data_IF_192081603836
#
_entry.id   IF_192081603836
#
_cell.length_a   1.000
_cell.length_b   1.000
_cell.length_c   1.000
_cell.angle_alpha   90.00
_cell.angle_beta   90.00
_cell.angle_gamma   90.00
#
_symmetry.space_group_name_H-M   'P 1'
#
loop_
_entity.id
_entity.type
_entity.pdbx_description
1 polymer ?
2 polymer ?
3 non-polymer ?
4 non-polymer ?
5 water ?
#
# COMPACT_ATOMS: atom_id res chain seq x y z
N UNK A 5 2.09 -2.89 -30.31
CA UNK A 5 1.79 -3.60 -29.07
C UNK A 5 2.14 -2.75 -27.85
N UNK A 6 1.12 -2.41 -27.07
CA UNK A 6 1.30 -1.57 -25.89
C UNK A 6 1.97 -2.34 -24.77
N UNK A 7 2.72 -1.62 -23.94
CA UNK A 7 3.22 -2.19 -22.71
C UNK A 7 2.03 -2.42 -21.78
N UNK A 8 2.10 -3.46 -20.95
CA UNK A 8 1.02 -3.73 -19.98
C UNK A 8 0.83 -2.56 -19.02
N UNK A 9 -0.43 -2.29 -18.67
CA UNK A 9 -0.80 -1.22 -17.76
C UNK A 9 -1.45 -1.79 -16.50
N UNK A 10 -0.96 -1.38 -15.33
CA UNK A 10 -1.58 -1.77 -14.07
C UNK A 10 -2.06 -0.51 -13.37
N UNK A 11 -3.33 -0.48 -12.97
CA UNK A 11 -3.93 0.70 -12.36
C UNK A 11 -4.01 0.58 -10.84
N UNK A 12 -3.71 1.68 -10.15
CA UNK A 12 -3.96 1.74 -8.71
C UNK A 12 -4.43 3.11 -8.30
N UNK A 13 -5.38 3.17 -7.37
CA UNK A 13 -5.83 4.46 -6.85
C UNK A 13 -5.68 4.51 -5.35
N UNK A 14 -5.28 5.67 -4.84
CA UNK A 14 -5.19 5.88 -3.40
C UNK A 14 -6.57 6.16 -2.80
N UNK A 15 -7.51 6.53 -3.66
CA UNK A 15 -8.87 6.85 -3.22
C UNK A 15 -9.62 5.59 -2.79
N UNK A 16 -9.80 5.44 -1.48
CA UNK A 16 -10.47 4.27 -0.93
C UNK A 16 -9.61 3.02 -0.93
N UNK A 17 -8.29 3.20 -0.99
CA UNK A 17 -7.38 2.06 -0.98
C UNK A 17 -7.54 1.20 0.27
N UNK A 18 -7.48 -0.11 0.09
CA UNK A 18 -7.54 -1.05 1.20
C UNK A 18 -6.31 -1.96 1.16
N UNK A 19 -6.12 -2.75 2.22
CA UNK A 19 -5.06 -3.73 2.19
C UNK A 19 -5.26 -4.65 0.98
N UNK A 20 -6.51 -5.04 0.75
CA UNK A 20 -6.84 -5.93 -0.36
C UNK A 20 -6.51 -5.32 -1.72
N UNK A 21 -6.90 -4.06 -1.94
CA UNK A 21 -6.65 -3.45 -3.24
C UNK A 21 -5.15 -3.26 -3.47
N UNK A 22 -4.41 -2.90 -2.42
CA UNK A 22 -2.96 -2.75 -2.52
C UNK A 22 -2.31 -4.12 -2.78
N UNK A 23 -2.82 -5.15 -2.12
CA UNK A 23 -2.33 -6.51 -2.30
C UNK A 23 -2.51 -6.95 -3.75
N UNK A 24 -3.69 -6.74 -4.29
CA UNK A 24 -3.95 -7.08 -5.69
C UNK A 24 -3.07 -6.31 -6.66
N UNK A 25 -2.80 -5.05 -6.33
CA UNK A 25 -1.95 -4.18 -7.13
C UNK A 25 -0.52 -4.72 -7.18
N UNK A 26 0.06 -5.00 -6.02
CA UNK A 26 1.44 -5.48 -5.96
C UNK A 26 1.56 -6.85 -6.62
N UNK A 27 0.57 -7.71 -6.42
CA UNK A 27 0.61 -9.03 -7.06
C UNK A 27 0.55 -8.91 -8.59
N UNK A 28 -0.23 -7.97 -9.08
CA UNK A 28 -0.34 -7.72 -10.52
C UNK A 28 0.97 -7.19 -11.10
N UNK A 29 1.59 -6.26 -10.39
CA UNK A 29 2.91 -5.75 -10.79
C UNK A 29 3.91 -6.90 -10.90
N UNK A 30 3.97 -7.75 -9.88
CA UNK A 30 4.90 -8.88 -9.92
C UNK A 30 4.62 -9.79 -11.11
N UNK A 31 3.33 -10.02 -11.37
CA UNK A 31 2.92 -10.90 -12.46
C UNK A 31 3.30 -10.37 -13.84
N UNK A 32 3.41 -9.06 -13.96
CA UNK A 32 3.77 -8.46 -15.23
C UNK A 32 5.29 -8.28 -15.35
N UNK A 33 5.97 -8.27 -14.20
CA UNK A 33 7.42 -8.11 -14.19
C UNK A 33 8.12 -9.38 -14.64
N UNK A 34 7.57 -10.53 -14.26
CA UNK A 34 8.18 -11.81 -14.58
C UNK A 34 7.17 -12.94 -14.62
N UNK A 35 7.50 -13.99 -15.38
CA UNK A 35 6.63 -15.15 -15.50
C UNK A 35 6.74 -16.04 -14.27
N UNK A 36 7.86 -15.92 -13.56
CA UNK A 36 8.14 -16.79 -12.42
C UNK A 36 8.61 -18.17 -12.82
N UNK A 37 8.91 -18.36 -14.10
CA UNK A 37 9.38 -19.65 -14.60
C UNK A 37 10.83 -19.90 -14.22
N UNK A 38 11.56 -18.82 -13.95
CA UNK A 38 12.96 -18.93 -13.56
C UNK A 38 13.06 -18.73 -12.05
N UNK A 39 13.41 -19.79 -11.34
CA UNK A 39 13.45 -19.75 -9.87
C UNK A 39 14.78 -20.31 -9.38
N UNK A 40 15.42 -19.58 -8.46
CA UNK A 40 16.64 -20.07 -7.82
C UNK A 40 16.45 -20.13 -6.33
N UNK A 41 16.67 -21.30 -5.75
CA UNK A 41 16.49 -21.49 -4.30
C UNK A 41 15.16 -20.94 -3.80
N UNK A 42 14.11 -21.23 -4.57
CA UNK A 42 12.73 -20.91 -4.19
C UNK A 42 12.41 -19.41 -4.19
N UNK A 43 13.21 -18.65 -4.94
CA UNK A 43 12.94 -17.23 -5.17
C UNK A 43 12.98 -16.92 -6.67
N UNK A 44 11.92 -16.25 -7.18
CA UNK A 44 11.78 -15.92 -8.60
C UNK A 44 12.80 -14.90 -9.11
N UNK A 45 13.19 -15.02 -10.37
CA UNK A 45 14.14 -14.10 -11.01
C UNK A 45 13.43 -13.29 -12.08
N UNK A 46 13.79 -12.02 -12.18
CA UNK A 46 13.34 -11.15 -13.26
C UNK A 46 13.96 -11.57 -14.60
N UNK A 47 13.36 -11.12 -15.70
CA UNK A 47 13.87 -11.46 -17.04
C UNK A 47 15.31 -11.02 -17.26
N UNK A 48 16.09 -11.90 -17.88
CA UNK A 48 17.42 -11.57 -18.36
C UNK A 48 17.31 -10.47 -19.41
N UNK A 49 18.11 -9.42 -19.28
CA UNK A 49 18.08 -8.34 -20.27
C UNK A 49 18.61 -8.80 -21.63
N UNK A 50 19.48 -9.80 -21.63
CA UNK A 50 20.07 -10.31 -22.87
C UNK A 50 19.01 -10.91 -23.78
N UNK A 51 18.84 -10.31 -24.96
CA UNK A 51 17.90 -10.82 -25.94
C UNK A 51 16.45 -10.50 -25.65
N UNK A 52 16.22 -9.67 -24.63
CA UNK A 52 14.87 -9.27 -24.25
C UNK A 52 14.34 -8.24 -25.25
N UNK A 53 13.26 -8.60 -25.98
CA UNK A 53 12.68 -7.72 -26.99
C UNK A 53 12.23 -6.39 -26.40
N UNK A 54 12.40 -5.31 -27.14
CA UNK A 54 12.05 -3.99 -26.63
C UNK A 54 10.56 -3.90 -26.25
N UNK A 55 9.70 -4.60 -26.99
CA UNK A 55 8.27 -4.56 -26.68
C UNK A 55 7.87 -5.32 -25.41
N UNK A 56 8.86 -5.95 -24.78
CA UNK A 56 8.63 -6.64 -23.51
C UNK A 56 9.44 -6.01 -22.36
N UNK A 57 10.07 -4.87 -22.62
CA UNK A 57 11.05 -4.30 -21.69
C UNK A 57 10.46 -3.54 -20.49
N UNK A 58 9.27 -2.98 -20.65
CA UNK A 58 8.69 -2.10 -19.64
C UNK A 58 7.25 -2.50 -19.28
N UNK A 59 6.84 -2.08 -18.09
CA UNK A 59 5.44 -2.11 -17.70
C UNK A 59 5.05 -0.72 -17.20
N UNK A 60 3.76 -0.41 -17.26
CA UNK A 60 3.29 0.91 -16.87
C UNK A 60 2.39 0.81 -15.65
N UNK A 61 2.61 1.71 -14.70
CA UNK A 61 1.79 1.76 -13.49
C UNK A 61 1.06 3.09 -13.44
N UNK A 62 -0.26 3.03 -13.63
CA UNK A 62 -1.08 4.22 -13.63
C UNK A 62 -1.61 4.49 -12.23
N UNK A 63 -1.23 5.63 -11.66
CA UNK A 63 -1.63 6.01 -10.32
C UNK A 63 -2.59 7.18 -10.35
N UNK A 64 -3.65 7.10 -9.55
CA UNK A 64 -4.54 8.24 -9.42
C UNK A 64 -4.98 8.44 -7.97
N UNK A 65 -5.46 9.63 -7.66
CA UNK A 65 -5.92 9.93 -6.31
C UNK A 65 -7.33 10.53 -6.32
N UNK A 66 -7.80 10.97 -5.16
CA UNK A 66 -9.18 11.43 -5.04
C UNK A 66 -9.43 12.69 -5.85
N UNK A 67 -8.38 13.47 -6.08
CA UNK A 67 -8.48 14.70 -6.85
C UNK A 67 -8.58 14.43 -8.35
N UNK A 68 -8.51 13.14 -8.72
CA UNK A 68 -8.63 12.74 -10.11
C UNK A 68 -7.38 13.12 -10.90
N UNK A 69 -6.31 13.47 -10.19
CA UNK A 69 -5.00 13.60 -10.83
C UNK A 69 -4.42 12.23 -11.09
N UNK A 70 -3.76 12.09 -12.23
CA UNK A 70 -3.19 10.81 -12.63
C UNK A 70 -1.77 11.00 -13.13
N UNK A 71 -0.90 10.08 -12.75
CA UNK A 71 0.43 9.98 -13.37
C UNK A 71 0.69 8.52 -13.70
N UNK A 72 1.55 8.28 -14.69
CA UNK A 72 1.92 6.92 -15.06
C UNK A 72 3.42 6.71 -14.93
N UNK A 73 3.83 5.79 -14.08
CA UNK A 73 5.24 5.41 -13.96
C UNK A 73 5.59 4.31 -14.95
N UNK A 74 6.80 4.37 -15.50
CA UNK A 74 7.32 3.26 -16.29
C UNK A 74 8.35 2.48 -15.48
N UNK A 75 8.17 1.17 -15.40
CA UNK A 75 9.12 0.30 -14.71
C UNK A 75 9.86 -0.60 -15.70
N UNK A 76 11.16 -0.74 -15.49
CA UNK A 76 12.00 -1.65 -16.26
C UNK A 76 11.83 -3.06 -15.69
N UNK A 77 11.42 -4.01 -16.54
CA UNK A 77 11.19 -5.37 -16.05
C UNK A 77 12.47 -6.06 -15.58
N UNK A 78 13.63 -5.58 -16.04
CA UNK A 78 14.88 -6.28 -15.68
C UNK A 78 15.31 -6.00 -14.24
N UNK A 79 14.81 -4.91 -13.66
CA UNK A 79 15.14 -4.57 -12.27
C UNK A 79 13.97 -4.06 -11.42
N UNK A 80 12.78 -3.97 -12.04
CA UNK A 80 11.57 -3.51 -11.33
C UNK A 80 11.58 -2.04 -10.94
N UNK A 81 12.57 -1.30 -11.41
CA UNK A 81 12.77 0.08 -10.97
C UNK A 81 12.14 1.09 -11.90
N UNK A 82 11.78 2.25 -11.34
CA UNK A 82 11.14 3.32 -12.08
C UNK A 82 12.17 4.04 -12.94
N UNK A 83 11.88 4.17 -14.24
CA UNK A 83 12.81 4.83 -15.16
C UNK A 83 12.31 6.20 -15.59
N UNK A 84 11.04 6.49 -15.32
CA UNK A 84 10.45 7.75 -15.74
C UNK A 84 8.96 7.77 -15.49
N UNK A 85 8.32 8.89 -15.82
CA UNK A 85 6.89 8.98 -15.63
C UNK A 85 6.27 9.95 -16.59
N UNK A 86 4.95 9.85 -16.73
CA UNK A 86 4.19 10.75 -17.56
C UNK A 86 3.10 11.42 -16.73
N UNK A 87 2.89 12.71 -16.98
CA UNK A 87 1.80 13.45 -16.38
C UNK A 87 1.22 14.33 -17.46
N UNK A 88 -0.05 14.14 -17.77
CA UNK A 88 -0.69 14.87 -18.84
C UNK A 88 0.05 14.66 -20.14
N UNK A 89 0.49 15.76 -20.76
CA UNK A 89 1.16 15.68 -22.05
C UNK A 89 2.67 15.89 -21.94
N UNK A 90 3.24 15.50 -20.80
CA UNK A 90 4.68 15.61 -20.57
C UNK A 90 5.19 14.33 -19.95
N UNK A 91 6.42 13.96 -20.30
CA UNK A 91 7.06 12.80 -19.70
C UNK A 91 8.50 13.13 -19.30
N UNK A 92 8.95 12.50 -18.23
CA UNK A 92 10.27 12.77 -17.65
C UNK A 92 10.99 11.48 -17.33
N UNK A 93 12.25 11.39 -17.75
CA UNK A 93 13.03 10.19 -17.53
C UNK A 93 14.29 10.48 -16.74
N UNK A 94 14.65 9.56 -15.84
CA UNK A 94 15.96 9.64 -15.21
C UNK A 94 17.07 9.48 -16.24
N UNK A 95 18.23 10.05 -15.94
CA UNK A 95 19.39 9.95 -16.81
C UNK A 95 19.78 8.48 -17.04
N UNK A 96 19.80 8.03 -18.30
CA UNK A 96 20.21 6.67 -18.63
C UNK A 96 21.70 6.45 -18.38
N UNK A 97 22.08 5.27 -17.90
CA UNK A 97 23.48 4.98 -17.55
C UNK A 97 24.34 4.60 -18.75
N UNK A 98 23.69 4.34 -19.89
CA UNK A 98 24.40 3.91 -21.07
C UNK A 98 23.59 4.18 -22.32
N UNK A 99 24.23 4.03 -23.48
CA UNK A 99 23.60 4.33 -24.75
C UNK A 99 22.40 3.43 -25.06
N UNK A 100 22.49 2.16 -24.69
CA UNK A 100 21.42 1.21 -25.00
C UNK A 100 20.15 1.48 -24.17
N UNK A 101 20.31 1.91 -22.93
CA UNK A 101 19.15 2.25 -22.13
C UNK A 101 18.55 3.57 -22.60
N UNK A 102 19.39 4.46 -23.12
CA UNK A 102 18.89 5.72 -23.66
C UNK A 102 18.01 5.43 -24.87
N UNK A 103 18.43 4.45 -25.67
CA UNK A 103 17.65 4.05 -26.84
C UNK A 103 16.36 3.39 -26.39
N UNK A 104 16.44 2.55 -25.36
CA UNK A 104 15.25 1.84 -24.88
C UNK A 104 14.12 2.79 -24.46
N UNK A 105 14.45 3.83 -23.70
CA UNK A 105 13.41 4.71 -23.17
C UNK A 105 12.73 5.56 -24.25
N UNK A 106 13.33 5.63 -25.43
CA UNK A 106 12.67 6.33 -26.55
C UNK A 106 11.39 5.60 -26.99
N UNK A 107 11.22 4.36 -26.51
CA UNK A 107 10.03 3.57 -26.83
C UNK A 107 8.89 3.81 -25.84
N UNK A 108 9.12 4.66 -24.84
CA UNK A 108 8.12 4.91 -23.80
C UNK A 108 7.36 6.21 -24.01
N UNK A 109 6.06 6.20 -23.74
CA UNK A 109 5.23 7.41 -23.80
C UNK A 109 5.43 8.16 -25.13
N UNK A 110 5.37 7.45 -26.25
CA UNK A 110 5.85 8.01 -27.52
C UNK A 110 4.97 9.09 -28.14
N UNK A 111 3.76 9.24 -27.64
CA UNK A 111 2.85 10.28 -28.12
C UNK A 111 3.07 11.62 -27.42
N UNK A 112 3.77 11.62 -26.29
CA UNK A 112 3.89 12.87 -25.54
C UNK A 112 4.54 13.96 -26.38
N UNK A 113 4.03 15.17 -26.24
CA UNK A 113 4.52 16.24 -27.07
C UNK A 113 5.62 17.00 -26.32
N UNK A 114 5.76 16.68 -25.04
CA UNK A 114 6.82 17.27 -24.25
C UNK A 114 7.63 16.19 -23.57
N UNK A 115 8.87 16.05 -23.98
CA UNK A 115 9.72 14.93 -23.61
C UNK A 115 11.00 15.42 -22.95
N UNK A 116 11.29 14.94 -21.75
CA UNK A 116 12.47 15.41 -21.04
C UNK A 116 13.26 14.27 -20.40
N UNK A 117 14.58 14.35 -20.51
CA UNK A 117 15.45 13.45 -19.76
C UNK A 117 16.21 14.28 -18.72
N UNK A 118 15.98 13.99 -17.44
CA UNK A 118 16.71 14.66 -16.36
C UNK A 118 18.20 14.37 -16.52
N UNK A 119 19.04 15.32 -16.11
CA UNK A 119 20.48 15.09 -16.17
C UNK A 119 20.92 14.12 -15.07
N UNK A 120 20.12 14.03 -14.01
CA UNK A 120 20.44 13.22 -12.85
C UNK A 120 19.79 11.83 -12.89
N UNK A 121 20.42 10.88 -12.20
CA UNK A 121 19.89 9.52 -12.12
C UNK A 121 18.86 9.35 -11.01
N UNK A 122 18.23 8.19 -10.97
CA UNK A 122 17.12 7.94 -10.06
C UNK A 122 17.47 7.07 -8.86
N UNK A 123 18.76 6.88 -8.60
CA UNK A 123 19.16 6.13 -7.41
C UNK A 123 18.91 6.96 -6.14
N UNK A 124 18.73 6.27 -5.02
CA UNK A 124 18.38 6.95 -3.77
C UNK A 124 19.42 7.98 -3.33
N UNK A 125 20.70 7.67 -3.50
CA UNK A 125 21.75 8.61 -3.10
C UNK A 125 21.48 9.97 -3.74
N UNK A 126 21.20 9.96 -5.04
CA UNK A 126 20.92 11.20 -5.77
C UNK A 126 19.60 11.83 -5.37
N UNK A 127 18.54 11.02 -5.27
CA UNK A 127 17.23 11.55 -4.96
C UNK A 127 17.18 12.17 -3.57
N UNK A 128 17.83 11.51 -2.61
CA UNK A 128 17.90 12.05 -1.24
C UNK A 128 18.64 13.39 -1.21
N UNK A 129 19.72 13.49 -1.96
CA UNK A 129 20.48 14.73 -2.03
C UNK A 129 19.59 15.86 -2.55
N UNK A 130 18.90 15.60 -3.66
CA UNK A 130 18.01 16.58 -4.28
C UNK A 130 16.84 16.94 -3.37
N UNK A 131 16.32 15.95 -2.67
CA UNK A 131 15.20 16.16 -1.77
C UNK A 131 15.58 16.91 -0.49
N UNK A 132 16.86 16.83 -0.14
CA UNK A 132 17.33 17.41 1.11
C UNK A 132 16.85 16.61 2.31
N UNK A 133 16.50 15.35 2.07
CA UNK A 133 15.98 14.46 3.11
C UNK A 133 16.35 13.00 2.80
N UNK A 134 16.65 12.23 3.84
CA UNK A 134 16.95 10.80 3.67
C UNK A 134 15.66 9.98 3.66
N UNK A 135 15.73 8.76 3.12
CA UNK A 135 14.59 7.85 3.21
C UNK A 135 14.06 7.72 4.63
N UNK A 136 14.95 7.70 5.61
CA UNK A 136 14.52 7.54 7.01
C UNK A 136 13.78 8.76 7.57
N UNK A 137 13.73 9.84 6.78
CA UNK A 137 13.05 11.07 7.17
C UNK A 137 11.75 11.28 6.41
N UNK A 138 11.45 10.38 5.47
CA UNK A 138 10.32 10.57 4.56
C UNK A 138 9.20 9.55 4.82
N UNK A 139 8.04 10.06 5.23
CA UNK A 139 6.90 9.19 5.55
C UNK A 139 6.34 8.44 4.34
N UNK A 140 5.96 7.18 4.58
CA UNK A 140 5.32 6.34 3.58
C UNK A 140 3.92 5.94 4.08
N UNK A 141 3.03 5.64 3.15
CA UNK A 141 1.65 5.34 3.49
C UNK A 141 0.72 5.84 2.39
N UNK A 142 -0.58 5.62 2.56
CA UNK A 142 -1.52 5.99 1.52
C UNK A 142 -1.55 7.51 1.32
N UNK A 143 -1.44 8.26 2.41
CA UNK A 143 -1.44 9.71 2.36
C UNK A 143 -0.23 10.25 1.61
N UNK A 144 0.98 9.82 2.02
CA UNK A 144 2.18 10.21 1.27
C UNK A 144 2.08 9.86 -0.21
N UNK A 145 1.53 8.69 -0.55
CA UNK A 145 1.41 8.33 -1.96
C UNK A 145 0.47 9.27 -2.71
N UNK A 146 -0.68 9.57 -2.09
CA UNK A 146 -1.65 10.52 -2.65
C UNK A 146 -0.98 11.86 -2.93
N UNK A 147 -0.20 12.34 -1.97
CA UNK A 147 0.51 13.61 -2.11
C UNK A 147 1.63 13.54 -3.16
N UNK A 148 2.32 12.39 -3.25
CA UNK A 148 3.36 12.24 -4.26
C UNK A 148 2.78 12.29 -5.68
N UNK A 149 1.63 11.66 -5.87
CA UNK A 149 0.94 11.68 -7.17
C UNK A 149 0.65 13.12 -7.59
N UNK A 150 0.12 13.91 -6.67
CA UNK A 150 -0.19 15.30 -6.95
C UNK A 150 1.06 16.09 -7.30
N UNK A 151 2.12 15.87 -6.54
CA UNK A 151 3.37 16.59 -6.74
C UNK A 151 4.01 16.25 -8.08
N UNK A 152 4.03 14.96 -8.44
CA UNK A 152 4.49 14.55 -9.76
C UNK A 152 3.68 15.22 -10.86
N UNK A 153 2.37 15.30 -10.66
CA UNK A 153 1.52 15.93 -11.66
C UNK A 153 1.87 17.41 -11.84
N UNK A 154 2.00 18.12 -10.73
CA UNK A 154 2.16 19.58 -10.79
C UNK A 154 3.55 19.99 -11.26
N UNK A 155 4.50 19.07 -11.27
CA UNK A 155 5.84 19.41 -11.76
C UNK A 155 5.76 19.93 -13.19
N UNK A 156 4.92 19.30 -14.01
CA UNK A 156 4.79 19.66 -15.42
C UNK A 156 4.28 21.08 -15.64
N UNK A 157 3.63 21.65 -14.63
CA UNK A 157 3.10 23.01 -14.75
C UNK A 157 3.87 24.02 -13.91
N UNK A 158 5.01 23.60 -13.38
CA UNK A 158 5.82 24.47 -12.53
C UNK A 158 5.29 24.63 -11.12
N UNK A 159 4.36 23.76 -10.73
CA UNK A 159 3.73 23.85 -9.42
C UNK A 159 4.45 23.05 -8.36
N UNK A 160 5.52 22.39 -8.74
CA UNK A 160 6.31 21.56 -7.84
C UNK A 160 7.79 21.86 -8.09
N UNK A 161 8.56 22.09 -7.03
CA UNK A 161 10.00 22.30 -7.17
C UNK A 161 10.76 20.98 -7.10
N UNK A 162 12.00 20.98 -7.58
CA UNK A 162 12.80 19.76 -7.67
C UNK A 162 12.91 18.96 -6.36
N UNK A 163 13.17 19.65 -5.23
CA UNK A 163 13.29 18.85 -4.00
C UNK A 163 12.03 18.03 -3.68
N UNK A 164 10.85 18.62 -3.89
CA UNK A 164 9.60 17.93 -3.66
C UNK A 164 9.36 16.85 -4.70
N UNK A 165 9.80 17.09 -5.93
CA UNK A 165 9.74 16.07 -6.96
C UNK A 165 10.56 14.85 -6.53
N UNK A 166 11.78 15.10 -6.05
CA UNK A 166 12.67 14.02 -5.60
C UNK A 166 12.06 13.24 -4.44
N UNK A 167 11.53 13.96 -3.46
CA UNK A 167 10.87 13.31 -2.33
C UNK A 167 9.73 12.41 -2.82
N UNK A 168 8.96 12.92 -3.78
CA UNK A 168 7.84 12.16 -4.32
C UNK A 168 8.27 10.89 -5.05
N UNK A 169 9.37 10.98 -5.79
CA UNK A 169 9.97 9.78 -6.40
C UNK A 169 10.37 8.76 -5.32
N UNK A 170 10.96 9.25 -4.23
CA UNK A 170 11.39 8.36 -3.15
C UNK A 170 10.20 7.59 -2.58
N UNK A 171 9.07 8.26 -2.46
CA UNK A 171 7.84 7.64 -1.97
C UNK A 171 7.31 6.59 -2.95
N UNK A 172 7.17 6.97 -4.22
CA UNK A 172 6.63 6.06 -5.23
C UNK A 172 7.50 4.83 -5.43
N UNK A 173 8.80 5.03 -5.52
CA UNK A 173 9.71 3.92 -5.78
C UNK A 173 9.63 2.89 -4.67
N UNK A 174 9.56 3.33 -3.42
CA UNK A 174 9.52 2.37 -2.33
C UNK A 174 8.20 1.63 -2.25
N UNK A 175 7.11 2.36 -2.42
CA UNK A 175 5.79 1.76 -2.25
C UNK A 175 5.35 0.89 -3.43
N UNK A 176 6.09 0.99 -4.54
CA UNK A 176 5.78 0.22 -5.74
C UNK A 176 6.92 -0.73 -6.09
N UNK A 177 8.07 -0.18 -6.48
CA UNK A 177 9.22 -1.00 -6.86
C UNK A 177 9.75 -1.86 -5.72
N UNK A 178 10.00 -1.26 -4.56
CA UNK A 178 10.59 -2.05 -3.47
C UNK A 178 9.59 -3.03 -2.89
N UNK A 179 8.32 -2.63 -2.84
CA UNK A 179 7.26 -3.52 -2.38
C UNK A 179 7.13 -4.74 -3.29
N UNK A 180 7.25 -4.51 -4.60
CA UNK A 180 7.25 -5.62 -5.57
C UNK A 180 8.44 -6.53 -5.33
N UNK A 181 9.60 -5.94 -5.12
CA UNK A 181 10.83 -6.70 -4.88
C UNK A 181 10.83 -7.51 -3.58
N UNK A 182 10.20 -6.99 -2.52
CA UNK A 182 10.30 -7.60 -1.19
C UNK A 182 8.93 -7.85 -0.57
N UNK A 183 8.58 -9.10 -0.33
CA UNK A 183 7.37 -9.44 0.44
C UNK A 183 7.35 -8.66 1.75
N UNK A 184 8.52 -8.54 2.35
CA UNK A 184 8.68 -7.88 3.64
C UNK A 184 8.28 -6.41 3.59
N UNK A 185 8.70 -5.72 2.53
CA UNK A 185 8.38 -4.31 2.39
C UNK A 185 6.89 -4.12 2.06
N UNK A 186 6.36 -4.99 1.22
CA UNK A 186 4.93 -5.00 0.95
C UNK A 186 4.16 -5.10 2.27
N UNK A 187 4.61 -5.97 3.16
CA UNK A 187 3.96 -6.16 4.44
C UNK A 187 4.00 -4.91 5.31
N UNK A 188 5.13 -4.21 5.27
CA UNK A 188 5.24 -2.97 6.04
C UNK A 188 4.28 -1.92 5.51
N UNK A 189 4.04 -1.92 4.20
CA UNK A 189 3.09 -1.01 3.60
C UNK A 189 1.66 -1.41 3.97
N UNK A 190 1.39 -2.72 4.01
CA UNK A 190 0.08 -3.21 4.44
C UNK A 190 -0.32 -2.70 5.83
N UNK A 191 0.63 -2.70 6.75
CA UNK A 191 0.38 -2.27 8.11
C UNK A 191 -0.03 -0.80 8.15
N UNK A 192 0.67 0.02 7.36
CA UNK A 192 0.35 1.44 7.27
C UNK A 192 -1.06 1.65 6.74
N UNK A 193 -1.43 0.88 5.72
CA UNK A 193 -2.76 1.03 5.14
C UNK A 193 -3.84 0.60 6.12
N UNK A 194 -3.62 -0.54 6.78
CA UNK A 194 -4.56 -1.14 7.73
C UNK A 194 -5.02 -0.16 8.81
N UNK A 195 -4.12 0.70 9.26
CA UNK A 195 -4.44 1.61 10.35
C UNK A 195 -4.46 3.06 9.89
N UNK A 196 -4.48 3.26 8.59
CA UNK A 196 -4.44 4.60 7.98
C UNK A 196 -3.38 5.47 8.63
N UNK A 197 -2.16 4.94 8.70
CA UNK A 197 -1.05 5.66 9.29
C UNK A 197 0.01 5.98 8.25
N UNK A 198 0.84 6.96 8.56
CA UNK A 198 1.99 7.28 7.73
C UNK A 198 3.23 7.35 8.61
N UNK A 199 4.33 6.77 8.15
CA UNK A 199 5.57 6.78 8.92
C UNK A 199 6.74 6.45 8.03
N UNK A 200 7.91 6.99 8.39
CA UNK A 200 9.14 6.70 7.67
C UNK A 200 9.52 5.23 7.84
N UNK A 201 10.22 4.67 6.84
CA UNK A 201 10.68 3.28 6.89
C UNK A 201 11.77 3.08 7.94
N UNK A 202 11.71 1.96 8.67
CA UNK A 202 12.73 1.63 9.66
C UNK A 202 13.99 1.13 8.95
N UNK A 203 15.10 1.00 9.70
CA UNK A 203 16.39 0.58 9.12
C UNK A 203 16.32 -0.77 8.40
N UNK A 204 15.45 -1.68 8.84
CA UNK A 204 15.37 -2.98 8.17
C UNK A 204 14.93 -2.80 6.73
N UNK A 205 13.98 -1.91 6.50
CA UNK A 205 13.50 -1.65 5.15
C UNK A 205 14.59 -1.00 4.31
N UNK A 206 15.24 0.02 4.87
CA UNK A 206 16.24 0.77 4.11
C UNK A 206 17.42 -0.13 3.71
N UNK A 207 17.90 -0.95 4.65
CA UNK A 207 19.03 -1.81 4.34
C UNK A 207 18.67 -2.94 3.36
N UNK A 208 17.46 -3.47 3.42
CA UNK A 208 17.01 -4.41 2.41
C UNK A 208 17.05 -3.76 1.03
N UNK A 209 16.53 -2.54 0.94
CA UNK A 209 16.55 -1.82 -0.33
C UNK A 209 17.99 -1.68 -0.86
N UNK A 210 18.90 -1.28 0.04
CA UNK A 210 20.30 -1.05 -0.33
C UNK A 210 20.99 -2.34 -0.76
N UNK A 211 20.49 -3.46 -0.26
CA UNK A 211 21.17 -4.74 -0.43
C UNK A 211 20.58 -5.62 -1.53
N UNK A 212 19.58 -5.13 -2.23
CA UNK A 212 18.83 -5.99 -3.15
C UNK A 212 19.70 -6.60 -4.25
N UNK A 213 20.53 -5.77 -4.88
CA UNK A 213 21.45 -6.22 -5.91
C UNK A 213 22.44 -7.25 -5.37
N UNK A 214 22.98 -6.98 -4.18
CA UNK A 214 23.99 -7.85 -3.59
C UNK A 214 23.38 -9.18 -3.16
N UNK A 215 22.16 -9.12 -2.63
CA UNK A 215 21.42 -10.32 -2.23
C UNK A 215 21.11 -11.18 -3.45
N UNK A 216 20.68 -10.54 -4.53
CA UNK A 216 20.43 -11.26 -5.78
C UNK A 216 21.66 -12.04 -6.23
N UNK A 217 22.82 -11.39 -6.20
CA UNK A 217 24.07 -12.04 -6.60
C UNK A 217 24.45 -13.18 -5.64
N UNK A 218 24.36 -12.91 -4.35
CA UNK A 218 24.72 -13.91 -3.33
C UNK A 218 23.90 -15.18 -3.49
N UNK A 219 22.61 -15.02 -3.74
CA UNK A 219 21.70 -16.17 -3.84
C UNK A 219 21.98 -16.98 -5.10
N UNK A 220 22.13 -16.29 -6.23
CA UNK A 220 22.34 -16.97 -7.50
C UNK A 220 23.71 -17.63 -7.65
N UNK A 221 24.70 -17.12 -6.91
CA UNK A 221 26.05 -17.69 -6.95
C UNK A 221 26.32 -18.65 -5.79
N UNK A 222 25.31 -18.87 -4.96
CA UNK A 222 25.47 -19.68 -3.76
C UNK A 222 25.73 -21.15 -4.06
N UNK A 223 26.43 -21.81 -3.13
CA UNK A 223 26.61 -23.25 -3.20
C UNK A 223 25.49 -23.92 -2.42
N UNK A 224 24.46 -24.37 -3.15
CA UNK A 224 23.30 -25.01 -2.53
C UNK A 224 22.59 -24.10 -1.53
N UNK A 225 22.59 -22.80 -1.82
CA UNK A 225 21.94 -21.84 -0.95
C UNK A 225 22.88 -21.18 0.04
N UNK A 226 24.05 -21.80 0.24
CA UNK A 226 25.06 -21.25 1.15
C UNK A 226 25.86 -20.13 0.49
N UNK A 227 25.95 -18.99 1.16
CA UNK A 227 26.63 -17.83 0.61
C UNK A 227 28.15 -18.00 0.65
N UNK A 228 28.82 -17.48 -0.38
CA UNK A 228 30.28 -17.49 -0.41
C UNK A 228 30.80 -16.60 0.72
N UNK A 229 30.14 -15.46 0.91
CA UNK A 229 30.48 -14.54 1.98
C UNK A 229 29.21 -13.93 2.58
N UNK A 230 29.22 -13.69 3.90
CA UNK A 230 28.04 -13.19 4.61
C UNK A 230 27.62 -11.79 4.17
N UNK A 231 26.32 -11.52 4.24
CA UNK A 231 25.82 -10.17 3.99
C UNK A 231 25.18 -9.63 5.26
N UNK A 232 25.49 -8.37 5.58
CA UNK A 232 24.99 -7.76 6.79
C UNK A 232 23.70 -7.00 6.55
N UNK A 233 22.67 -7.31 7.33
CA UNK A 233 21.40 -6.60 7.27
C UNK A 233 21.10 -5.95 8.61
N UNK A 234 20.00 -5.20 8.65
CA UNK A 234 19.58 -4.55 9.89
C UNK A 234 18.21 -5.02 10.36
N UNK A 235 18.04 -5.07 11.67
CA UNK A 235 16.73 -5.34 12.25
C UNK A 235 15.92 -4.06 12.30
N UNK A 236 14.64 -4.17 12.66
CA UNK A 236 13.77 -2.99 12.73
C UNK A 236 14.30 -1.92 13.68
N UNK A 237 15.02 -2.35 14.71
CA UNK A 237 15.59 -1.39 15.67
C UNK A 237 16.97 -0.89 15.28
N UNK A 238 17.47 -1.33 14.12
CA UNK A 238 18.73 -0.85 13.61
C UNK A 238 19.91 -1.77 13.86
N UNK A 239 19.78 -2.68 14.82
CA UNK A 239 20.88 -3.58 15.14
C UNK A 239 21.25 -4.44 13.94
N UNK A 240 22.53 -4.75 13.80
CA UNK A 240 23.04 -5.45 12.63
C UNK A 240 23.16 -6.94 12.87
N UNK A 241 22.90 -7.73 11.82
CA UNK A 241 23.07 -9.18 11.89
C UNK A 241 23.52 -9.70 10.53
N UNK A 242 24.11 -10.89 10.53
CA UNK A 242 24.67 -11.46 9.30
C UNK A 242 23.83 -12.59 8.75
N UNK A 243 23.68 -12.61 7.43
CA UNK A 243 22.98 -13.68 6.73
C UNK A 243 24.00 -14.53 5.97
N UNK A 244 23.94 -15.85 6.17
CA UNK A 244 24.93 -16.76 5.62
C UNK A 244 24.33 -17.72 4.58
N UNK A 245 23.02 -17.69 4.44
CA UNK A 245 22.31 -18.66 3.61
C UNK A 245 21.00 -18.09 3.10
N UNK A 246 20.52 -18.62 1.98
CA UNK A 246 19.32 -18.10 1.34
C UNK A 246 18.07 -18.34 2.19
N UNK A 247 18.12 -19.35 3.05
CA UNK A 247 16.94 -19.81 3.79
C UNK A 247 16.08 -18.71 4.41
N UNK A 248 16.68 -17.87 5.23
CA UNK A 248 15.91 -16.88 5.97
C UNK A 248 15.34 -15.78 5.08
N UNK A 249 15.83 -15.69 3.85
CA UNK A 249 15.38 -14.64 2.93
C UNK A 249 14.18 -15.08 2.08
N UNK A 250 13.83 -16.36 2.14
CA UNK A 250 12.75 -16.85 1.29
C UNK A 250 11.39 -16.16 1.57
N UNK A 251 11.06 -15.90 2.85
CA UNK A 251 9.82 -15.14 3.13
C UNK A 251 9.96 -13.64 2.92
N UNK A 252 11.18 -13.17 2.67
CA UNK A 252 11.50 -11.75 2.63
C UNK A 252 11.56 -11.18 1.22
N UNK A 253 12.23 -11.90 0.32
CA UNK A 253 12.46 -11.42 -1.04
C UNK A 253 11.49 -12.04 -2.01
N UNK A 254 10.82 -11.21 -2.80
CA UNK A 254 9.85 -11.67 -3.79
C UNK A 254 10.43 -11.81 -5.21
N UNK A 255 11.43 -11.00 -5.53
CA UNK A 255 12.00 -10.94 -6.88
C UNK A 255 13.50 -10.66 -6.80
N UNK A 256 14.26 -11.25 -7.73
CA UNK A 256 15.68 -10.95 -7.86
C UNK A 256 16.04 -10.48 -9.26
N UNK A 257 17.03 -9.60 -9.36
CA UNK A 257 17.58 -9.23 -10.65
C UNK A 257 18.39 -10.41 -11.19
N UNK A 258 18.29 -10.65 -12.50
CA UNK A 258 19.03 -11.75 -13.14
C UNK A 258 20.53 -11.44 -13.12
N UNK A 259 21.31 -12.33 -12.52
CA UNK A 259 22.75 -12.13 -12.41
C UNK A 259 23.54 -13.11 -13.27
N UNK A 260 23.03 -14.33 -13.37
CA UNK A 260 23.69 -15.37 -14.15
C UNK A 260 22.71 -16.50 -14.40
N UNK A 261 23.08 -17.38 -15.31
CA UNK A 261 22.32 -18.59 -15.56
C UNK A 261 22.61 -19.55 -14.43
N UNK A 262 21.64 -20.39 -14.09
CA UNK A 262 21.87 -21.36 -13.01
C UNK A 262 22.87 -22.42 -13.44
N UNK A 263 23.53 -23.06 -12.46
CA UNK A 263 24.40 -24.20 -12.78
C UNK A 263 23.61 -25.24 -13.55
N UNK A 264 24.23 -25.87 -14.55
CA UNK A 264 23.56 -26.89 -15.35
C UNK A 264 23.09 -28.04 -14.47
N UNK A 265 21.83 -28.43 -14.61
CA UNK A 265 21.30 -29.54 -13.82
C UNK A 265 21.48 -30.87 -14.56
N UNK A 266 21.90 -31.89 -13.83
CA UNK A 266 22.07 -33.22 -14.38
C UNK A 266 20.72 -33.84 -14.71
N UNK A 267 20.70 -34.72 -15.71
CA UNK A 267 19.46 -35.39 -16.11
C UNK A 267 19.13 -36.52 -15.14
N UNK A 268 20.10 -36.87 -14.30
CA UNK A 268 19.92 -37.96 -13.35
C UNK A 268 19.39 -37.45 -12.00
N UNK B 1 -7.53 7.39 16.87
CA UNK B 1 -8.94 7.75 16.78
C UNK B 1 -9.16 8.82 15.72
N UNK B 2 -9.69 8.39 14.57
CA UNK B 2 -9.89 9.29 13.44
C UNK B 2 -11.37 9.54 13.15
N UNK B 3 -12.24 8.91 13.94
CA UNK B 3 -13.69 9.08 13.78
C UNK B 3 -14.28 9.78 15.00
N UNK B 4 -15.41 10.44 14.81
CA UNK B 4 -16.05 11.21 15.88
C UNK B 4 -17.48 10.77 16.14
N UNK B 5 -17.70 10.09 17.27
CA UNK B 5 -19.00 9.55 17.62
C UNK B 5 -19.85 10.51 18.44
N UNK B 6 -21.16 10.32 18.39
CA UNK B 6 -22.09 11.18 19.12
C UNK B 6 -23.45 10.51 19.29
N UNK B 7 -24.17 10.87 20.36
CA UNK B 7 -25.56 10.48 20.51
C UNK B 7 -25.96 9.50 21.62
N UNK B 8 -24.99 9.09 22.44
CA UNK B 8 -25.26 8.12 23.48
C UNK B 8 -25.99 8.69 24.69
N UNK B 9 -26.07 7.90 25.75
CA UNK B 9 -26.65 8.37 27.00
C UNK B 9 -27.67 7.44 27.62
N UNK B 10 -28.50 8.00 28.49
CA UNK B 10 -29.48 7.25 29.26
C UNK B 10 -30.78 7.04 28.47
N UNK B 11 -31.29 5.82 28.50
CA UNK B 11 -32.54 5.50 27.81
C UNK B 11 -33.39 4.47 28.57
N UNK B 12 -34.69 4.70 28.58
CA UNK B 12 -35.63 3.80 29.25
C UNK B 12 -35.67 2.45 28.54
N UNK B 13 -35.75 1.35 29.31
CA UNK B 13 -35.88 0.02 28.70
C UNK B 13 -37.08 -0.01 27.75
N UNK B 14 -36.87 -0.48 26.53
CA UNK B 14 -37.91 -0.49 25.53
C UNK B 14 -37.86 0.73 24.62
N UNK B 15 -37.09 1.73 25.03
CA UNK B 15 -36.96 2.96 24.25
C UNK B 15 -35.99 2.88 23.09
N UNK B 16 -35.80 4.02 22.41
CA UNK B 16 -34.93 4.08 21.24
C UNK B 16 -33.87 5.15 21.40
N UNK B 17 -32.77 4.97 20.67
CA UNK B 17 -31.67 5.93 20.69
C UNK B 17 -30.92 5.79 19.36
N UNK B 18 -30.32 6.88 18.90
CA UNK B 18 -29.59 6.85 17.64
C UNK B 18 -28.17 7.36 17.81
N UNK B 19 -27.18 6.55 17.42
CA UNK B 19 -25.79 6.96 17.49
C UNK B 19 -25.29 7.43 16.13
N UNK B 20 -24.40 8.40 16.14
CA UNK B 20 -23.82 8.90 14.88
C UNK B 20 -22.31 8.80 14.93
N UNK B 21 -21.70 8.57 13.77
CA UNK B 21 -20.26 8.53 13.65
C UNK B 21 -19.84 9.28 12.39
N UNK B 22 -19.15 10.41 12.56
CA UNK B 22 -18.77 11.26 11.44
C UNK B 22 -17.27 11.24 11.21
N UNK B 23 -16.86 11.57 10.00
CA UNK B 23 -15.44 11.55 9.64
C UNK B 23 -14.99 12.91 9.14
N UNK B 24 -14.32 13.68 10.00
CA UNK B 24 -13.77 15.02 9.71
C UNK B 24 -12.83 15.05 8.51
N UNK B 25 -11.91 14.09 8.44
CA UNK B 25 -10.90 14.09 7.37
C UNK B 25 -10.90 12.77 6.60
N UNK B 26 -11.23 11.69 7.29
CA UNK B 26 -11.19 10.36 6.72
C UNK B 26 -12.32 10.14 5.71
N UNK B 27 -11.98 9.54 4.57
CA UNK B 27 -12.95 9.29 3.50
C UNK B 27 -13.77 8.03 3.78
N UNK B 28 -14.66 8.15 4.77
CA UNK B 28 -15.43 7.04 5.29
C UNK B 28 -16.29 6.36 4.22
N UNK B 29 -16.69 7.15 3.22
CA UNK B 29 -17.62 6.69 2.19
C UNK B 29 -17.10 5.51 1.38
N UNK B 30 -15.79 5.32 1.37
CA UNK B 30 -15.18 4.24 0.59
C UNK B 30 -15.12 2.91 1.32
N UNK B 31 -15.44 2.90 2.61
CA UNK B 31 -15.12 1.73 3.43
C UNK B 31 -16.31 1.09 4.15
N UNK B 32 -16.21 -0.22 4.36
CA UNK B 32 -17.12 -0.90 5.28
C UNK B 32 -17.01 -0.21 6.63
N UNK B 33 -18.15 0.03 7.28
CA UNK B 33 -18.16 0.62 8.60
C UNK B 33 -18.90 -0.32 9.53
N UNK B 34 -18.54 -0.31 10.81
CA UNK B 34 -19.20 -1.17 11.76
C UNK B 34 -19.31 -0.53 13.13
N UNK B 35 -20.22 -1.07 13.93
CA UNK B 35 -20.34 -0.67 15.32
C UNK B 35 -19.97 -1.84 16.21
N UNK B 36 -19.33 -1.52 17.33
CA UNK B 36 -18.88 -2.51 18.30
C UNK B 36 -19.27 -2.04 19.69
N UNK B 37 -19.32 -2.98 20.63
CA UNK B 37 -19.64 -2.61 22.00
C UNK B 37 -18.86 -3.42 23.01
N UNK B 38 -18.65 -2.83 24.18
CA UNK B 38 -17.95 -3.52 25.26
C UNK B 38 -18.59 -3.15 26.59
N UNK B 39 -18.98 -4.18 27.34
CA UNK B 39 -19.58 -3.99 28.66
C UNK B 39 -18.50 -3.89 29.73
N UNK B 43 -15.63 -8.03 27.39
CA UNK B 43 -14.92 -8.16 26.11
C UNK B 43 -15.65 -7.47 24.97
N UNK B 44 -14.89 -6.88 24.05
CA UNK B 44 -15.47 -6.16 22.92
C UNK B 44 -16.06 -7.11 21.90
N UNK B 45 -17.21 -6.75 21.34
CA UNK B 45 -17.87 -7.61 20.35
C UNK B 45 -18.49 -6.80 19.22
N UNK B 46 -18.51 -7.36 18.03
CA UNK B 46 -19.12 -6.68 16.90
C UNK B 46 -20.64 -6.65 17.05
N UNK B 47 -21.26 -5.59 16.56
CA UNK B 47 -22.69 -5.40 16.69
C UNK B 47 -23.35 -5.40 15.31
N UNK B 48 -22.78 -4.62 14.39
CA UNK B 48 -23.31 -4.52 13.03
C UNK B 48 -22.29 -3.92 12.10
N UNK B 49 -22.37 -4.26 10.82
CA UNK B 49 -21.53 -3.61 9.82
C UNK B 49 -22.31 -3.39 8.53
N UNK B 50 -21.82 -2.48 7.72
CA UNK B 50 -22.52 -2.07 6.51
C UNK B 50 -21.50 -1.78 5.42
N UNK B 51 -21.81 -2.23 4.21
CA UNK B 51 -20.92 -2.06 3.07
C UNK B 51 -20.77 -0.59 2.71
N UNK B 52 -19.72 -0.26 1.97
CA UNK B 52 -19.47 1.13 1.59
C UNK B 52 -20.69 1.73 0.88
N UNK B 53 -21.28 0.96 -0.03
CA UNK B 53 -22.42 1.43 -0.79
C UNK B 53 -23.73 1.39 -0.03
N UNK B 54 -23.74 0.69 1.10
CA UNK B 54 -24.92 0.64 1.96
C UNK B 54 -25.92 -0.45 1.61
N UNK B 55 -25.58 -1.30 0.65
CA UNK B 55 -26.51 -2.31 0.18
C UNK B 55 -26.45 -3.65 0.89
N UNK B 56 -25.47 -3.81 1.77
CA UNK B 56 -25.33 -5.07 2.49
C UNK B 56 -25.01 -4.81 3.96
N UNK B 57 -25.74 -5.47 4.85
CA UNK B 57 -25.54 -5.30 6.28
C UNK B 57 -25.52 -6.65 6.98
N UNK B 58 -24.79 -6.72 8.09
CA UNK B 58 -24.81 -7.89 8.96
C UNK B 58 -25.01 -7.46 10.41
N UNK B 59 -25.73 -8.28 11.17
CA UNK B 59 -26.03 -8.03 12.57
C UNK B 59 -25.69 -9.23 13.43
N UNK B 60 -25.18 -8.97 14.63
CA UNK B 60 -24.96 -10.04 15.58
C UNK B 60 -26.32 -10.55 16.09
N UNK B 61 -26.40 -11.81 16.45
CA UNK B 61 -27.68 -12.44 16.77
C UNK B 61 -28.52 -11.72 17.81
N UNK B 62 -27.88 -11.22 18.85
CA UNK B 62 -28.60 -10.64 19.99
C UNK B 62 -29.24 -9.27 19.71
N UNK B 63 -28.90 -8.67 18.57
CA UNK B 63 -29.49 -7.37 18.23
C UNK B 63 -30.34 -7.44 16.96
N UNK B 64 -30.35 -8.62 16.34
CA UNK B 64 -31.08 -8.81 15.09
C UNK B 64 -32.54 -8.43 15.24
N UNK B 65 -33.01 -7.54 14.38
CA UNK B 65 -34.40 -7.12 14.40
C UNK B 65 -34.69 -5.92 15.28
N UNK B 66 -33.71 -5.53 16.10
CA UNK B 66 -33.88 -4.42 17.02
C UNK B 66 -32.98 -3.25 16.64
N UNK B 67 -31.78 -3.55 16.15
CA UNK B 67 -30.83 -2.52 15.74
C UNK B 67 -30.77 -2.41 14.23
N UNK B 68 -30.56 -1.20 13.73
CA UNK B 68 -30.38 -0.98 12.30
C UNK B 68 -29.18 -0.07 12.05
N UNK B 69 -28.28 -0.52 11.19
CA UNK B 69 -27.13 0.29 10.80
C UNK B 69 -27.41 0.94 9.45
N UNK B 70 -27.00 2.19 9.28
CA UNK B 70 -27.19 2.90 8.02
C UNK B 70 -26.07 3.90 7.81
N UNK B 71 -26.03 4.52 6.63
CA UNK B 71 -24.97 5.48 6.36
C UNK B 71 -25.42 6.56 5.37
N UNK B 72 -24.81 7.74 5.47
CA UNK B 72 -25.03 8.83 4.53
C UNK B 72 -23.67 9.22 4.00
N UNK B 73 -23.31 8.68 2.84
CA UNK B 73 -21.98 8.91 2.28
C UNK B 73 -21.72 10.36 1.92
N UNK B 74 -22.77 11.10 1.58
CA UNK B 74 -22.62 12.51 1.24
C UNK B 74 -22.18 13.33 2.47
N UNK B 75 -22.54 12.84 3.65
CA UNK B 75 -22.13 13.48 4.90
C UNK B 75 -20.95 12.75 5.55
N UNK B 76 -20.50 11.68 4.90
CA UNK B 76 -19.44 10.82 5.43
C UNK B 76 -19.78 10.39 6.86
N UNK B 77 -21.01 9.95 7.05
CA UNK B 77 -21.48 9.57 8.37
C UNK B 77 -22.08 8.17 8.38
N UNK B 78 -22.00 7.51 9.53
CA UNK B 78 -22.59 6.19 9.71
C UNK B 78 -23.42 6.22 10.99
N UNK B 79 -24.55 5.52 10.99
CA UNK B 79 -25.51 5.59 12.10
C UNK B 79 -25.85 4.23 12.68
N UNK B 80 -26.18 4.22 13.97
CA UNK B 80 -26.78 3.04 14.59
C UNK B 80 -28.09 3.41 15.25
N UNK B 81 -29.19 2.93 14.67
CA UNK B 81 -30.51 3.12 15.26
C UNK B 81 -30.79 1.94 16.17
N UNK B 82 -30.99 2.23 17.46
CA UNK B 82 -31.24 1.16 18.44
C UNK B 82 -32.67 1.24 18.95
N UNK B 83 -33.46 0.22 18.64
CA UNK B 83 -34.85 0.15 19.10
C UNK B 83 -35.04 -0.97 20.11
N UNK B 84 -36.15 -0.93 20.84
CA UNK B 84 -36.49 -1.96 21.81
C UNK B 84 -35.30 -2.30 22.70
N UNK B 85 -34.69 -1.26 23.27
CA UNK B 85 -33.47 -1.44 24.05
C UNK B 85 -33.69 -2.22 25.34
N UNK B 86 -32.69 -3.02 25.69
CA UNK B 86 -32.74 -3.87 26.88
C UNK B 86 -31.61 -3.48 27.83
N UNK B 87 -31.79 -3.77 29.13
CA UNK B 87 -30.70 -3.55 30.09
C UNK B 87 -29.38 -4.18 29.62
N UNK B 88 -29.45 -5.33 28.96
CA UNK B 88 -28.26 -6.03 28.52
C UNK B 88 -27.54 -5.32 27.36
N UNK B 89 -28.18 -4.30 26.79
CA UNK B 89 -27.56 -3.51 25.73
C UNK B 89 -26.67 -2.41 26.29
N UNK B 90 -26.63 -2.30 27.62
CA UNK B 90 -25.77 -1.32 28.28
C UNK B 90 -24.30 -1.62 28.01
N UNK B 91 -23.59 -0.63 27.48
CA UNK B 91 -22.19 -0.82 27.11
C UNK B 91 -21.61 0.46 26.51
N UNK B 92 -20.30 0.46 26.30
CA UNK B 92 -19.64 1.49 25.54
C UNK B 92 -19.68 1.09 24.07
N UNK B 93 -20.27 1.94 23.22
CA UNK B 93 -20.38 1.65 21.80
C UNK B 93 -19.37 2.47 21.00
N UNK B 94 -18.76 1.84 20.01
CA UNK B 94 -17.79 2.52 19.17
C UNK B 94 -17.95 2.16 17.71
N UNK B 95 -17.66 3.12 16.84
CA UNK B 95 -17.72 2.89 15.39
C UNK B 95 -16.34 2.85 14.77
N UNK B 96 -16.16 1.98 13.78
CA UNK B 96 -14.87 1.80 13.13
C UNK B 96 -15.06 1.61 11.64
N UNK B 97 -14.01 1.90 10.88
CA UNK B 97 -14.00 1.63 9.44
C UNK B 97 -12.98 0.53 9.17
N UNK B 98 -13.34 -0.40 8.30
CA UNK B 98 -12.39 -1.45 7.91
C UNK B 98 -11.65 -1.08 6.64
N UNK B 99 -10.32 -1.09 6.72
CA UNK B 99 -9.47 -0.90 5.54
C UNK B 99 -8.83 -2.21 5.08
N UNK B 100 -9.23 -3.32 5.68
CA UNK B 100 -8.63 -4.59 5.29
C UNK B 100 -9.16 -5.08 3.95
N UNK B 101 -10.48 -5.15 3.82
CA UNK B 101 -11.12 -5.76 2.67
C UNK B 101 -11.83 -4.76 1.76
N UNK B 102 -11.77 -5.01 0.46
CA UNK B 102 -12.42 -4.15 -0.53
C UNK B 102 -13.94 -4.23 -0.47
N UNK B 103 -14.45 -5.34 0.07
CA UNK B 103 -15.88 -5.48 0.27
C UNK B 103 -16.20 -5.93 1.70
N UNK B 104 -17.46 -5.83 2.09
CA UNK B 104 -17.88 -6.31 3.40
C UNK B 104 -17.70 -7.83 3.48
N UNK B 105 -17.35 -8.31 4.66
CA UNK B 105 -17.23 -9.75 4.90
C UNK B 105 -18.36 -10.22 5.82
N UNK B 106 -18.84 -11.45 5.62
CA UNK B 106 -19.86 -12.01 6.51
C UNK B 106 -19.35 -11.97 7.95
N UNK B 107 -20.26 -11.78 8.90
CA UNK B 107 -19.90 -11.69 10.32
C UNK B 107 -18.95 -10.53 10.60
N UNK B 108 -18.94 -9.56 9.70
CA UNK B 108 -18.14 -8.34 9.87
C UNK B 108 -16.65 -8.61 10.08
N UNK B 109 -16.13 -9.64 9.43
CA UNK B 109 -14.70 -9.90 9.51
C UNK B 109 -13.89 -8.76 8.92
N UNK B 110 -12.79 -8.41 9.58
CA UNK B 110 -11.93 -7.33 9.14
C UNK B 110 -11.07 -6.84 10.27
N UNK B 111 -10.17 -5.90 9.97
CA UNK B 111 -9.29 -5.34 10.99
C UNK B 111 -9.87 -4.08 11.64
N UNK B 112 -10.75 -3.38 10.93
CA UNK B 112 -11.40 -2.18 11.47
C UNK B 112 -10.40 -1.30 12.23
N UNK B 113 -9.35 -0.89 11.52
CA UNK B 113 -8.22 -0.21 12.14
C UNK B 113 -8.40 1.27 12.41
N UNK B 114 -9.45 1.87 11.87
CA UNK B 114 -9.76 3.27 12.13
C UNK B 114 -11.04 3.35 12.97
N UNK B 115 -10.97 4.00 14.12
CA UNK B 115 -12.09 3.98 15.06
C UNK B 115 -12.40 5.32 15.72
N UNK B 116 -13.59 5.40 16.31
CA UNK B 116 -13.97 6.53 17.13
C UNK B 116 -13.73 6.24 18.60
N UNK B 117 -13.94 7.24 19.45
CA UNK B 117 -13.66 7.13 20.88
C UNK B 117 -14.67 6.30 21.64
N UNK B 118 -15.90 6.26 21.15
CA UNK B 118 -16.94 5.46 21.77
C UNK B 118 -17.80 6.26 22.71
N UNK B 119 -19.04 5.83 22.88
CA UNK B 119 -20.00 6.52 23.73
C UNK B 119 -20.70 5.54 24.66
N UNK B 120 -20.99 6.00 25.88
CA UNK B 120 -21.72 5.18 26.84
C UNK B 120 -23.21 5.18 26.50
N UNK B 121 -23.78 3.99 26.42
CA UNK B 121 -25.22 3.83 26.30
C UNK B 121 -25.70 3.08 27.51
N UNK B 122 -26.59 3.69 28.28
CA UNK B 122 -27.07 3.09 29.51
C UNK B 122 -28.59 2.92 29.45
N UNK B 123 -29.04 1.67 29.53
CA UNK B 123 -30.47 1.39 29.47
C UNK B 123 -30.97 1.08 30.87
N UNK B 124 -31.78 2.00 31.40
CA UNK B 124 -32.25 1.90 32.78
C UNK B 124 -33.49 2.75 32.96
N UNK B 125 -34.37 2.33 33.86
CA UNK B 125 -35.55 3.12 34.17
C UNK B 125 -35.19 4.26 35.11
N UNK B 126 -34.01 4.18 35.71
CA UNK B 126 -33.57 5.17 36.67
C UNK B 126 -33.38 6.53 36.01
N UNK B 127 -34.04 7.53 36.57
CA UNK B 127 -34.00 8.89 36.03
C UNK B 127 -34.84 9.00 34.75
X LIG C 1 24.64 -3.02 15.72
X LIG D 1 17.69 6.76 5.25
X LIG E 1 21.69 4.80 -3.92
X LIG F 1 -4.29 -2.98 -9.19
X LIG G 1 23.80 -2.06 6.89
X LIG G 1 24.24 -0.93 7.66
X LIG G 1 24.53 -3.32 7.37
X LIG G 1 25.93 -3.19 7.12
X LIG H 1 5.30 27.06 -7.23
X LIG H 1 6.33 27.10 -8.23
X LIG H 1 5.65 25.99 -6.20
X LIG H 1 6.88 26.33 -5.53
X LIG I 1 5.90 14.44 -1.16
X LIG I 1 5.95 14.48 0.27
X LIG I 1 4.69 15.22 -1.63
X LIG I 1 4.77 16.55 -1.11
X LIG J 1 -38.33 1.35 20.81
#
# INVERSE_FOLDING_TARGET
MIFPKQYPIINFTTAGATVQSYTNFIRAVRGRLTTGADVRHEIPVLPNRVGLPINQRFILVELSNHAELSVTLALDVTNAYVVGYRAGNSAYFFHPDNQEDAEAITHLFTDVQNRYTFAFGGNYDRLEQLAGNLRENIELGNGPLEEAISALYYYSTGGTQLPTLARSFIICIQMISEAARFQYIEGEMRTRIRYNRRSAPDPSVITLENSWGRLSTAIQESNQGAFASPIQLQRRNGSKFSVYDVSILIPIIALMVYRCAPPPSSQF
VQLAETGGGLVEPGGSLRLSCAAPEFRLQYYTAGWFRQAPGKEREWVACISAGGGVTYYTGSVQGRFTISRDNAKRTVYLQMDSLKPEDTAVYSCAADLEYSQIMPSCRGSYGVRGQGTQVTVSSAH
CL CL
CL CL
CL CL
CL CL
EDO C1 O1 C2 O2
EDO C1 O1 C2 O2
EDO C1 O1 C2 O2
CL CL
#
